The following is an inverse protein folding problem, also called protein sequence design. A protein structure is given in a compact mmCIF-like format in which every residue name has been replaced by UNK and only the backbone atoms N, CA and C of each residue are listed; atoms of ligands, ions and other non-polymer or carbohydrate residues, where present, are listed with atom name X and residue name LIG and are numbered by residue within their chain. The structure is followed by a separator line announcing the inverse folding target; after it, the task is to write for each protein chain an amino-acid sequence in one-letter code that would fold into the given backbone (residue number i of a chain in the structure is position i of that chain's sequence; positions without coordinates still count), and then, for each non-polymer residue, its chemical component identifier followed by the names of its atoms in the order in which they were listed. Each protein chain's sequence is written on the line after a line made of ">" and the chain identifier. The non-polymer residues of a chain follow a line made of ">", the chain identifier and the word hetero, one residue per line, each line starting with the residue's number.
data_IF_563271142076
#
_entry.id   IF_563271142076
#
_cell.length_a   1.000
_cell.length_b   1.000
_cell.length_c   1.000
_cell.angle_alpha   90.00
_cell.angle_beta   90.00
_cell.angle_gamma   90.00
#
_symmetry.space_group_name_H-M   'P 1'
#
loop_
_entity.id
_entity.type
_entity.pdbx_description
1 polymer ?
#
# COMPACT_ATOMS: atom_id res chain seq x y z
N UNK A 1 -1.69 -9.22 11.16
CA UNK A 1 -2.61 -8.40 11.20
C UNK A 1 -3.31 -7.86 12.37
N UNK A 2 -3.55 -6.34 13.30
CA UNK A 2 -4.01 -6.50 14.46
C UNK A 2 -5.35 -6.76 14.78
N UNK A 3 -5.70 -7.11 15.75
CA UNK A 3 -7.25 -7.21 15.75
C UNK A 3 -8.26 -8.84 15.31
N UNK A 4 -6.86 -9.83 15.44
CA UNK A 4 -7.32 -11.24 14.56
C UNK A 4 -8.44 -12.13 15.55
N UNK A 5 -7.70 -12.08 17.27
CA UNK A 5 -8.14 -12.84 18.13
C UNK A 5 -9.26 -11.84 19.46
N UNK A 6 -10.28 -12.68 19.66
CA UNK A 6 -10.98 -12.24 20.73
C UNK A 6 -10.69 -11.64 22.00
N UNK A 7 -9.10 -12.20 22.22
CA UNK A 7 -8.78 -12.12 23.84
C UNK A 7 -7.45 -10.92 23.60
N UNK A 8 -7.24 -10.51 22.42
CA UNK A 8 -6.56 -9.50 22.21
C UNK A 8 -6.56 -8.42 20.81
N UNK A 9 -6.11 -6.90 21.12
CA UNK A 9 -6.55 -6.22 19.78
C UNK A 9 -5.02 -6.58 19.04
N UNK A 10 -3.84 -6.76 19.65
CA UNK A 10 -2.26 -6.35 19.56
C UNK A 10 -2.42 -7.10 18.20
N UNK A 11 -1.37 -6.68 17.15
CA UNK A 11 -0.68 -7.99 16.00
C UNK A 11 -0.28 -9.04 16.82
N UNK A 12 -0.16 -10.18 16.16
CA UNK A 12 0.31 -11.02 17.02
C UNK A 12 1.65 -11.78 15.54
N UNK A 13 2.47 -12.60 16.00
CA UNK A 13 3.86 -12.77 14.92
C UNK A 13 3.61 -14.51 14.98
N UNK A 14 3.74 -15.52 13.93
CA UNK A 14 3.44 -16.64 13.97
C UNK A 14 4.78 -17.12 13.61
N UNK A 15 5.74 -18.09 14.31
CA UNK A 15 6.90 -18.52 14.35
C UNK A 15 7.20 -19.71 13.53
N UNK A 16 7.88 -19.90 12.56
CA UNK A 16 8.02 -21.53 12.20
C UNK A 16 9.01 -21.93 11.73
N UNK A 17 9.87 -22.96 12.65
CA UNK A 17 11.13 -23.54 12.79
C UNK A 17 11.14 -24.49 12.61
N UNK A 18 11.95 -25.09 11.22
CA UNK A 18 12.01 -25.88 10.58
C UNK A 18 13.41 -26.89 10.92
N UNK A 19 13.45 -28.23 11.33
CA UNK A 19 14.87 -28.96 11.48
C UNK A 19 15.36 -29.13 10.02
N UNK A 20 16.84 -29.13 10.02
CA UNK A 20 17.60 -28.96 8.81
C UNK A 20 16.42 -28.15 7.41
N UNK A 21 16.39 -26.94 7.93
CA UNK A 21 16.35 -26.18 6.47
C UNK A 21 17.63 -26.06 5.92
N UNK A 22 17.33 -26.22 4.50
CA UNK A 22 18.39 -26.07 2.91
C UNK A 22 19.13 -24.44 3.35
N UNK A 23 18.33 -23.28 3.22
CA UNK A 23 19.16 -22.48 2.94
C UNK A 23 18.72 -21.49 4.82
N UNK A 24 19.98 -21.10 4.86
CA UNK A 24 20.15 -20.28 6.05
C UNK A 24 20.14 -19.25 6.10
N UNK A 25 18.40 -18.61 5.96
CA UNK A 25 18.06 -17.05 6.07
C UNK A 25 16.55 -17.49 6.60
N UNK A 26 16.37 -16.05 6.88
CA UNK A 26 14.51 -16.20 7.61
C UNK A 26 13.81 -15.30 6.78
N UNK A 27 12.89 -16.38 6.28
CA UNK A 27 11.67 -15.52 5.34
C UNK A 27 10.92 -14.12 6.34
N UNK A 28 11.07 -13.01 6.09
CA UNK A 28 10.15 -12.32 7.13
C UNK A 28 8.41 -11.97 6.06
N UNK A 29 7.50 -11.97 6.23
CA UNK A 29 6.26 -11.94 5.56
C UNK A 29 5.56 -10.93 6.31
N UNK A 30 5.32 -9.68 5.95
CA UNK A 30 4.60 -8.28 5.97
C UNK A 30 2.77 -8.88 6.06
N UNK A 31 1.64 -9.73 7.00
CA UNK A 31 0.16 -10.13 6.47
C UNK A 31 0.13 -8.58 7.16
N UNK A 32 0.17 -8.11 7.87
CA UNK A 32 -0.31 -6.90 8.45
C UNK A 32 -1.46 -6.32 8.03
N UNK A 33 -1.30 -6.09 6.54
CA UNK A 33 -2.44 -5.10 5.74
C UNK A 33 -3.53 -6.43 5.03
N UNK A 34 -3.25 -7.88 5.14
CA UNK A 34 -3.97 -8.92 4.72
C UNK A 34 -4.72 -9.04 5.35
N UNK A 35 -6.18 -8.87 5.88
CA UNK A 35 -7.30 -8.81 6.41
C UNK A 35 -8.49 -7.98 5.86
N UNK A 36 -9.60 -8.59 6.51
CA UNK A 36 -10.50 -7.88 5.95
C UNK A 36 -11.54 -7.18 7.08
N UNK A 37 -11.34 -6.09 6.92
CA UNK A 37 -11.79 -5.29 8.70
C UNK A 37 -12.89 -5.37 8.98
N UNK A 38 -13.49 -6.16 9.85
CA UNK A 38 -14.89 -6.72 10.67
C UNK A 38 -15.09 -5.02 11.65
N UNK A 39 -16.13 -5.10 12.26
CA UNK A 39 -17.12 -4.29 13.27
C UNK A 39 -16.30 -4.20 14.60
N UNK A 40 -15.90 -5.69 14.76
CA UNK A 40 -14.97 -6.58 16.10
C UNK A 40 -13.91 -6.64 16.31
N UNK A 41 -13.92 -7.31 15.08
CA UNK A 41 -12.83 -8.36 15.06
C UNK A 41 -12.22 -8.25 12.97
N UNK A 42 -10.91 -8.28 12.94
CA UNK A 42 -10.62 -8.58 11.22
C UNK A 42 -10.56 -10.18 11.16
N UNK A 43 -10.77 -10.17 9.86
CA UNK A 43 -10.97 -11.48 9.25
C UNK A 43 -10.09 -11.67 8.36
N UNK A 44 -9.94 -13.06 8.75
CA UNK A 44 -8.86 -13.30 7.52
C UNK A 44 -9.42 -14.38 6.15
N UNK A 45 -9.70 -13.49 5.08
CA UNK A 45 -10.21 -14.74 4.31
C UNK A 45 -9.66 -15.28 3.68
N UNK A 46 -10.18 -16.45 2.78
CA UNK A 46 -9.22 -17.14 2.05
C UNK A 46 -8.38 -17.04 1.24
N UNK A 47 -8.41 -15.84 0.34
CA UNK A 47 -7.58 -15.28 -0.71
C UNK A 47 -6.29 -14.66 0.15
N UNK A 48 -6.33 -14.07 1.29
CA UNK A 48 -4.90 -13.44 2.51
C UNK A 48 -4.57 -14.91 2.77
N UNK A 49 -5.03 -15.52 2.81
CA UNK A 49 -4.32 -17.39 3.34
C UNK A 49 -4.17 -18.05 2.36
N UNK A 50 -4.43 -17.26 1.57
CA UNK A 50 -3.70 -18.34 0.26
C UNK A 50 -2.28 -17.65 -0.40
N UNK A 51 -2.48 -16.14 -0.27
CA UNK A 51 -1.37 -15.40 -0.89
C UNK A 51 -0.34 -15.54 0.32
N UNK A 52 -0.27 -15.64 1.26
CA UNK A 52 1.04 -15.84 2.98
C UNK A 52 1.27 -17.56 2.59
N UNK A 53 0.37 -18.16 1.93
CA UNK A 53 0.97 -19.83 2.16
C UNK A 53 2.00 -20.32 0.90
N UNK A 54 1.43 -19.56 -0.21
CA UNK A 54 2.23 -19.44 -1.55
C UNK A 54 3.58 -18.45 -1.19
N UNK A 55 3.08 -17.41 -0.71
CA UNK A 55 4.72 -17.11 -0.03
C UNK A 55 5.76 -17.65 0.54
N UNK A 56 5.46 -18.36 1.80
CA UNK A 56 6.12 -19.43 2.31
C UNK A 56 6.32 -20.30 1.43
N UNK A 57 5.39 -20.68 0.75
CA UNK A 57 6.03 -22.28 -0.32
C UNK A 57 7.05 -22.03 -1.21
N UNK A 58 6.82 -20.63 -1.98
CA UNK A 58 7.90 -20.07 -2.87
C UNK A 58 9.00 -19.09 -2.52
N UNK A 59 8.54 -18.91 -1.14
CA UNK A 59 9.77 -17.79 -0.32
C UNK A 59 9.78 -16.27 -1.84
N UNK A 60 9.03 -16.30 -2.07
CA UNK A 60 8.57 -15.06 -3.11
C UNK A 60 9.12 -14.02 -2.50
N UNK A 61 10.16 -12.71 -2.91
CA UNK A 61 10.58 -11.26 -2.33
C UNK A 61 9.30 -10.84 -3.01
N UNK A 62 8.78 -10.04 -2.37
CA UNK A 62 7.65 -8.78 -2.39
C UNK A 62 7.60 -7.41 -2.05
N UNK A 63 7.85 -6.09 -2.42
CA UNK A 63 8.10 -4.98 -1.85
C UNK A 63 7.52 -4.62 -1.19
N UNK A 64 7.49 -4.50 0.62
CA UNK A 64 6.66 -4.01 1.54
C UNK A 64 6.01 -5.45 2.06
N UNK A 65 6.23 -6.62 1.38
CA UNK A 65 5.38 -7.53 1.65
C UNK A 65 6.35 -8.86 2.07
N UNK A 66 7.11 -9.18 1.63
CA UNK A 66 7.98 -10.20 1.94
C UNK A 66 9.76 -10.20 1.74
N UNK A 67 10.87 -10.33 2.64
CA UNK A 67 11.81 -10.58 2.43
C UNK A 67 12.87 -11.65 3.12
N UNK A 68 13.87 -12.19 2.25
CA UNK A 68 14.75 -13.00 2.93
C UNK A 68 15.64 -12.22 3.24
N UNK A 69 16.37 -12.50 4.60
CA UNK A 69 16.91 -11.87 5.66
C UNK A 69 17.78 -13.00 6.08
N UNK A 70 19.67 -12.67 5.30
CA UNK A 70 20.13 -13.78 5.99
C UNK A 70 21.22 -13.38 7.67
N UNK A 71 21.05 -14.35 8.35
CA UNK A 71 21.60 -14.77 9.13
C UNK A 71 22.86 -13.52 10.00
N UNK A 72 23.79 -12.84 9.14
CA UNK A 72 24.53 -12.24 9.15
C UNK A 72 23.83 -10.63 9.18
N UNK A 73 22.73 -10.34 8.34
CA UNK A 73 22.15 -9.00 8.76
C UNK A 73 21.27 -9.00 10.06
N UNK A 74 20.64 -9.85 10.70
CA UNK A 74 20.12 -10.55 11.73
C UNK A 74 20.88 -10.10 12.97
N UNK A 75 22.10 -10.62 12.89
CA UNK A 75 23.01 -10.78 13.69
C UNK A 75 23.69 -9.16 14.17
N UNK A 76 23.84 -8.71 12.86
CA UNK A 76 24.17 -6.59 12.76
C UNK A 76 22.74 -5.96 13.54
N UNK A 77 21.40 -6.47 13.51
CA UNK A 77 20.19 -6.12 14.20
C UNK A 77 20.41 -6.65 15.76
N UNK A 78 21.09 -7.20 16.31
CA UNK A 78 20.94 -7.83 17.88
C UNK A 78 20.51 -9.18 17.40
N UNK A 79 19.61 -9.69 16.95
CA UNK A 79 19.05 -10.59 16.70
C UNK A 79 17.35 -10.15 16.66
N UNK A 80 17.38 -8.93 17.04
CA UNK A 80 15.92 -8.35 16.91
C UNK A 80 15.24 -8.76 15.58
N UNK A 81 14.33 -9.50 15.70
CA UNK A 81 13.22 -9.71 14.84
C UNK A 81 11.81 -8.81 14.36
N UNK A 82 11.63 -7.88 14.77
CA UNK A 82 10.76 -6.81 14.42
C UNK A 82 11.08 -6.54 12.67
N UNK A 83 9.76 -6.80 12.25
CA UNK A 83 9.47 -6.89 11.05
C UNK A 83 10.06 -5.47 10.38
N UNK A 84 9.24 -4.19 11.20
CA UNK A 84 9.97 -2.99 10.83
C UNK A 84 11.68 -3.12 10.58
N UNK A 85 12.39 -3.30 10.55
CA UNK A 85 14.12 -3.79 10.71
C UNK A 85 13.99 -3.85 9.30
N UNK A 86 13.53 -5.05 8.70
CA UNK A 86 13.93 -5.88 7.42
C UNK A 86 13.08 -5.22 6.17
N UNK A 87 11.81 -5.03 6.44
CA UNK A 87 10.41 -4.60 5.88
C UNK A 87 9.71 -3.22 5.79
N UNK A 88 10.26 -2.14 4.91
CA UNK A 88 9.95 -0.72 5.16
C UNK A 88 8.38 -0.96 4.95
N UNK A 89 7.63 -0.82 5.77
CA UNK A 89 6.04 -0.10 5.55
C UNK A 89 5.94 1.19 4.85
N UNK A 90 6.81 1.90 4.57
CA UNK A 90 6.58 3.14 3.79
C UNK A 90 5.54 2.73 2.46
N UNK A 91 4.93 3.78 2.04
CA UNK A 91 3.98 3.68 0.96
C UNK A 91 5.15 4.82 -0.02
N UNK A 92 5.69 4.01 -0.72
CA UNK A 92 6.34 4.27 -1.92
C UNK A 92 5.22 5.47 -2.96
N UNK A 93 5.05 6.74 -3.02
CA UNK A 93 4.53 7.70 -3.17
C UNK A 93 4.33 7.85 -4.67
N UNK A 94 3.89 7.58 -5.41
CA UNK A 94 3.16 7.67 -6.79
C UNK A 94 4.40 8.32 -7.74
N UNK A 95 5.35 7.85 -8.45
CA UNK A 95 5.89 8.85 -9.46
C UNK A 95 4.66 9.63 -10.76
N UNK A 96 4.70 10.93 -10.01
CA UNK A 96 3.68 12.42 -10.50
C UNK A 96 4.32 12.14 -11.95
N UNK A 97 3.97 12.05 -13.10
CA UNK A 97 4.46 12.75 -14.25
C UNK A 97 3.60 13.76 -14.15
N UNK A 98 4.70 14.83 -14.13
CA UNK A 98 4.38 16.49 -13.75
C UNK A 98 3.59 16.91 -15.16
N UNK A 99 4.35 16.32 -16.36
CA UNK A 99 4.58 16.55 -17.80
C UNK A 99 2.72 16.30 -18.44
N UNK A 100 2.07 15.14 -17.63
CA UNK A 100 0.22 15.14 -17.78
C UNK A 100 -0.07 15.38 -16.50
N UNK A 101 0.01 15.90 -15.78
CA UNK A 101 -0.51 16.97 -14.46
C UNK A 101 -0.49 18.40 -15.43
N UNK A 102 0.57 19.24 -16.04
CA UNK A 102 0.35 20.04 -16.70
C UNK A 102 -0.77 20.52 -17.88
N UNK A 103 -0.44 19.17 -18.82
CA UNK A 103 -0.97 19.51 -20.20
C UNK A 103 -2.83 18.75 -19.49
N UNK A 104 -3.22 18.19 -18.50
CA UNK A 104 -4.13 18.20 -17.95
C UNK A 104 -4.95 19.70 -17.35
N UNK A 105 -4.03 20.35 -16.95
CA UNK A 105 -4.49 21.48 -16.15
C UNK A 105 -4.54 22.58 -17.37
N UNK A 106 -3.49 22.49 -18.37
CA UNK A 106 -3.41 23.34 -19.24
C UNK A 106 -5.70 22.75 -20.13
N UNK A 107 -5.65 21.87 -20.01
CA UNK A 107 -6.93 21.65 -21.23
C UNK A 107 -7.90 21.88 -20.09
N UNK A 108 -8.07 22.02 -18.85
CA UNK A 108 -8.96 22.68 -18.08
C UNK A 108 -9.24 24.22 -17.77
N UNK A 109 -8.31 24.50 -18.12
CA UNK A 109 -8.44 26.17 -18.42
C UNK A 109 -8.51 26.56 -19.27
N UNK A 110 -8.27 25.97 -20.40
CA UNK A 110 -8.78 26.13 -22.11
C UNK A 110 -10.25 25.89 -21.99
N UNK A 111 -10.79 24.94 -21.41
CA UNK A 111 -12.62 24.45 -21.32
C UNK A 111 -12.96 25.52 -20.57
N UNK A 112 -12.58 25.92 -19.15
CA UNK A 112 -12.89 27.06 -18.41
C UNK A 112 -13.06 28.17 -19.69
N UNK A 113 -12.31 28.77 -19.91
CA UNK A 113 -11.58 29.94 -21.09
C UNK A 113 -13.06 29.59 -21.98
N UNK A 114 -13.31 28.56 -23.19
CA UNK A 114 -14.09 28.50 -23.99
C UNK A 114 -15.77 28.33 -23.16
N UNK A 115 -16.25 27.92 -22.02
CA UNK A 115 -17.24 27.77 -21.35
C UNK A 115 -17.71 29.31 -20.98
N UNK A 116 -16.45 29.60 -19.95
CA UNK A 116 -16.62 31.45 -19.96
C UNK A 116 -17.21 32.11 -21.28
N UNK A 117 -16.56 32.30 -22.09
CA UNK A 117 -17.13 32.93 -23.46
C UNK A 117 -18.32 32.84 -23.89
N UNK A 118 -18.87 31.04 -24.12
CA UNK A 118 -19.89 30.88 -24.52
C UNK A 118 -20.90 31.10 -23.43
N UNK A 119 -21.21 31.37 -22.07
CA UNK A 119 -21.57 31.52 -20.96
C UNK A 119 -21.63 33.32 -21.07
N UNK A 120 -20.65 34.09 -21.04
CA UNK A 120 -20.34 35.29 -21.42
C UNK A 120 -21.25 35.79 -22.79
N UNK A 121 -21.51 34.98 -23.89
CA UNK A 121 -22.17 35.69 -24.92
C UNK A 121 -23.87 35.42 -24.89
N UNK A 122 -24.22 34.83 -24.30
CA UNK A 122 -25.72 34.59 -23.97
C UNK A 122 -25.51 35.50 -22.40
N UNK A 123 -25.06 36.50 -21.81
CA UNK A 123 -25.53 37.02 -20.61
C UNK A 123 -25.40 38.40 -21.32
N UNK A 124 -24.77 38.44 -22.72
CA UNK A 124 -24.59 39.71 -23.12
C UNK A 124 -25.89 39.42 -24.71
N UNK A 125 -26.23 38.65 -24.66
CA UNK A 125 -27.50 38.16 -25.58
C UNK A 125 -28.70 38.86 -24.68
N UNK A 126 -28.74 38.34 -23.15
CA UNK A 126 -29.83 38.68 -22.23
C UNK A 126 -29.82 40.37 -21.67
N UNK A 127 -28.68 40.48 -22.24
CA UNK A 127 -28.90 42.26 -21.55
C UNK A 127 -27.65 42.58 -20.45
N UNK A 128 -27.59 41.69 -19.37
CA UNK A 128 -26.50 41.00 -18.77
C UNK A 128 -25.36 41.68 -18.84
N UNK A 129 -24.10 41.86 -17.67
CA UNK A 129 -23.02 41.62 -17.15
C UNK A 129 -22.02 40.71 -17.47
N UNK A 130 -21.22 40.58 -18.03
CA UNK A 130 -20.26 39.37 -18.42
C UNK A 130 -19.68 39.06 -17.01
N UNK A 131 -19.23 37.79 -16.99
CA UNK A 131 -18.30 37.22 -16.28
C UNK A 131 -16.66 37.47 -15.86
N UNK A 132 -15.93 37.44 -15.60
CA UNK A 132 -14.61 37.75 -15.55
C UNK A 132 -13.79 36.81 -16.13
#
# INVERSE_FOLDING_TARGET
>A
PANLFYSTGIPVCILVLKRCKKPDDLLFINAAEQFEKGKRQNQLKPEHITKIIETYQHRKEEPRYSRRVEMAEIEKNDFNLNISRYISTAIAEEEIDLTAIHAELTEIDRTIQTATAQHNAFLKELGLLPLP
#
